data_IF_552889298721
#
_entry.id   IF_552889298721
#
_cell.length_a   1.000
_cell.length_b   1.000
_cell.length_c   1.000
_cell.angle_alpha   90.00
_cell.angle_beta   90.00
_cell.angle_gamma   90.00
#
_symmetry.space_group_name_H-M   'P 1'
#
loop_
_entity.id
_entity.type
_entity.pdbx_description
1 polymer ?
#
# COMPACT_ATOMS: atom_id res chain seq x y z
N UNK A 1 -6.17 0.80 15.86
CA UNK A 1 -6.48 0.32 15.20
C UNK A 1 -5.10 0.78 13.82
N UNK A 2 -5.15 -0.29 13.23
CA UNK A 2 -3.81 0.79 12.01
C UNK A 2 -4.79 0.56 10.76
N UNK A 3 -4.49 1.71 10.14
CA UNK A 3 -5.17 1.60 8.45
C UNK A 3 -3.96 2.25 7.46
N UNK A 4 -4.17 1.85 6.57
CA UNK A 4 -4.06 2.41 5.34
C UNK A 4 -4.31 3.26 4.04
N UNK A 5 -5.29 3.82 4.60
CA UNK A 5 -6.56 4.51 4.02
C UNK A 5 -6.27 4.84 2.24
N UNK A 6 -5.54 5.19 1.72
CA UNK A 6 -5.14 5.28 0.52
C UNK A 6 -4.22 4.59 -0.03
N UNK A 7 -4.44 3.52 -1.81
CA UNK A 7 -3.51 2.45 -2.03
C UNK A 7 -3.08 1.33 -0.81
N UNK A 8 -3.55 1.11 -0.21
CA UNK A 8 -3.69 0.28 0.98
C UNK A 8 -2.81 -0.96 0.14
N UNK A 9 -1.15 -1.49 1.49
CA UNK A 9 -0.78 -2.35 1.11
C UNK A 9 -1.79 -3.83 1.47
N UNK A 10 -2.41 -4.73 1.04
CA UNK A 10 -1.89 -5.25 -0.36
C UNK A 10 -2.75 -4.87 -1.06
N UNK A 11 -3.87 -4.31 -1.29
CA UNK A 11 -4.74 -4.27 -2.08
C UNK A 11 -4.99 -3.03 -3.14
N UNK A 12 -4.25 -2.14 -2.80
CA UNK A 12 -4.46 -0.52 -3.54
C UNK A 12 -5.80 0.18 -3.66
N UNK A 13 -6.63 -0.44 -2.91
CA UNK A 13 -7.63 0.41 -2.29
C UNK A 13 -7.23 1.58 -2.07
N UNK A 14 -8.66 2.69 -2.21
CA UNK A 14 -8.79 3.80 -1.82
C UNK A 14 -10.32 3.82 -0.45
N UNK A 15 -10.31 3.89 0.68
CA UNK A 15 -11.20 3.97 1.09
C UNK A 15 -12.36 5.27 0.92
N UNK A 16 -13.20 5.20 0.89
CA UNK A 16 -14.47 6.35 1.00
C UNK A 16 -14.53 6.79 2.13
N UNK A 17 -14.70 8.07 1.99
CA UNK A 17 -15.40 9.00 2.92
C UNK A 17 -16.12 8.55 3.80
N UNK A 18 -17.59 7.62 3.45
CA UNK A 18 -18.19 6.94 4.33
C UNK A 18 -17.56 5.85 5.09
N UNK A 19 -16.71 5.12 4.08
CA UNK A 19 -15.84 4.14 5.03
C UNK A 19 -14.97 4.51 6.43
N UNK A 20 -14.19 5.57 6.28
CA UNK A 20 -13.63 5.89 7.45
C UNK A 20 -14.38 6.30 8.10
N UNK A 21 -15.79 7.62 8.11
CA UNK A 21 -16.72 7.83 8.97
C UNK A 21 -17.18 6.76 9.34
N UNK A 22 -17.66 5.82 9.15
CA UNK A 22 -17.97 4.60 9.98
C UNK A 22 -17.03 3.60 10.43
N UNK A 23 -15.98 3.63 9.84
CA UNK A 23 -15.08 2.88 10.88
C UNK A 23 -14.72 4.05 12.52
N UNK A 24 -14.57 5.42 12.14
CA UNK A 24 -14.59 6.22 13.39
C UNK A 24 -15.96 6.25 14.68
N UNK A 25 -16.62 5.98 13.63
CA UNK A 25 -17.98 5.58 14.43
C UNK A 25 -17.99 4.09 15.10
N UNK A 26 -17.60 3.18 14.54
CA UNK A 26 -17.39 1.85 15.39
C UNK A 26 -16.36 2.04 16.50
N UNK A 27 -14.92 2.43 15.51
CA UNK A 27 -13.72 2.37 16.94
C UNK A 27 -14.27 3.29 18.05
N UNK A 28 -15.07 4.18 18.03
CA UNK A 28 -15.14 5.44 19.17
C UNK A 28 -16.10 4.60 20.02
N UNK A 29 -16.62 3.71 19.83
CA UNK A 29 -17.78 2.97 20.62
C UNK A 29 -16.87 1.78 21.41
N UNK A 30 -15.96 1.47 21.31
CA UNK A 30 -15.27 0.09 21.99
C UNK A 30 -14.49 0.46 23.05
N UNK A 31 -14.40 2.56 22.82
CA UNK A 31 -13.66 3.05 24.37
C UNK A 31 -13.10 4.36 23.74
N UNK A 32 -13.19 5.23 24.79
CA UNK A 32 -12.24 6.51 24.85
C UNK A 32 -10.99 6.68 24.64
N UNK A 33 -10.48 5.11 24.69
CA UNK A 33 -9.17 5.24 24.23
C UNK A 33 -8.39 4.24 23.44
N UNK A 34 -9.19 4.42 22.23
CA UNK A 34 -8.93 3.67 21.06
C UNK A 34 -8.62 4.39 20.29
N UNK A 35 -7.87 3.84 19.62
CA UNK A 35 -6.31 4.50 18.67
C UNK A 35 -6.48 4.33 17.30
N UNK A 36 -6.96 5.36 16.33
CA UNK A 36 -6.84 5.08 14.69
C UNK A 36 -5.39 5.60 14.91
N UNK A 37 -4.59 4.99 14.09
CA UNK A 37 -3.75 4.81 13.10
C UNK A 37 -3.40 4.84 11.99
N UNK A 38 -3.27 6.03 11.04
CA UNK A 38 -3.45 5.72 9.20
C UNK A 38 -1.98 6.16 9.12
N UNK A 39 -1.31 5.14 8.41
CA UNK A 39 -0.50 5.30 7.89
C UNK A 39 -0.80 5.85 6.45
N UNK A 40 -0.26 7.02 6.08
CA UNK A 40 -0.21 7.41 4.51
C UNK A 40 1.19 7.35 3.34
N UNK A 41 1.59 6.52 3.61
CA UNK A 41 2.71 5.81 3.10
C UNK A 41 2.44 6.42 1.66
N UNK A 42 1.42 5.94 0.83
CA UNK A 42 0.69 6.01 -0.30
C UNK A 42 0.08 7.48 -0.77
N UNK A 43 -0.02 8.41 -0.21
CA UNK A 43 -1.41 9.19 -0.32
C UNK A 43 -0.85 10.08 -1.69
N UNK A 44 0.62 10.40 -2.24
CA UNK A 44 0.73 10.58 -3.67
C UNK A 44 1.35 10.37 -4.55
N UNK A 45 0.60 8.68 -4.72
CA UNK A 45 1.19 7.52 -5.80
C UNK A 45 0.42 7.48 -6.74
N UNK A 46 -0.97 8.67 -7.02
CA UNK A 46 -1.26 8.21 -8.10
C UNK A 46 -0.77 8.04 -9.68
N UNK A 47 -1.41 7.02 -10.20
CA UNK A 47 -0.67 7.09 -11.88
C UNK A 47 -1.53 7.31 -12.55
N UNK A 48 -2.73 7.20 -11.88
CA UNK A 48 -4.47 7.49 -12.85
C UNK A 48 -4.89 8.48 -12.17
N UNK A 49 -5.97 9.04 -12.70
CA UNK A 49 -7.21 9.54 -11.97
C UNK A 49 -7.89 9.26 -10.93
N UNK A 50 -7.52 8.90 -9.60
CA UNK A 50 -8.14 8.58 -8.01
C UNK A 50 -9.45 9.16 -8.14
N UNK A 51 -10.50 8.62 -6.92
CA UNK A 51 -11.32 9.39 -6.48
C UNK A 51 -10.86 10.08 -5.56
N UNK A 52 -11.28 10.92 -5.30
CA UNK A 52 -10.90 12.71 -4.74
C UNK A 52 -11.28 12.36 -3.32
N UNK A 53 -10.71 12.11 -2.39
CA UNK A 53 -10.74 11.98 -0.65
C UNK A 53 -10.42 12.77 0.07
N UNK A 54 -11.61 13.25 1.14
CA UNK A 54 -11.10 14.68 1.73
C UNK A 54 -10.00 14.51 2.86
N UNK A 55 -9.59 15.35 3.62
CA UNK A 55 -8.70 15.68 4.02
C UNK A 55 -8.91 14.22 5.53
N UNK A 56 -8.28 13.66 5.82
CA UNK A 56 -8.67 12.39 6.83
C UNK A 56 -8.60 13.23 8.34
N UNK A 57 -8.20 14.17 8.32
CA UNK A 57 -8.23 15.94 9.62
C UNK A 57 -9.72 16.05 9.40
N UNK A 58 -9.94 15.94 8.70
CA UNK A 58 -11.40 16.86 8.24
C UNK A 58 -12.58 15.69 8.50
N UNK A 59 -12.35 14.83 8.70
CA UNK A 59 -13.30 13.38 8.61
C UNK A 59 -13.46 13.18 10.15
N UNK A 60 -11.93 13.15 10.69
CA UNK A 60 -11.92 12.93 12.43
C UNK A 60 -12.33 13.95 12.79
N UNK A 61 -12.37 15.39 12.62
CA UNK A 61 -13.00 16.31 13.49
C UNK A 61 -14.68 16.31 13.02
N UNK A 62 -14.92 16.14 12.06
CA UNK A 62 -16.40 15.36 11.99
C UNK A 62 -17.16 14.67 12.60
N UNK A 63 -16.03 13.29 12.78
CA UNK A 63 -16.27 12.36 13.99
C UNK A 63 -16.66 12.57 15.37
N UNK A 64 -15.54 13.87 15.90
CA UNK A 64 -14.95 13.85 17.38
C UNK A 64 -14.11 13.13 17.92
N UNK A 65 -13.86 12.32 17.24
CA UNK A 65 -12.26 11.44 17.46
C UNK A 65 -10.93 11.97 17.01
N UNK A 66 -10.90 13.35 16.48
CA UNK A 66 -9.48 13.77 16.57
C UNK A 66 -8.52 13.36 17.80
N UNK A 67 -8.73 13.54 18.41
CA UNK A 67 -8.04 13.54 19.92
C UNK A 67 -7.31 11.65 19.78
N UNK A 68 -8.23 10.90 19.48
CA UNK A 68 -7.65 9.76 19.23
C UNK A 68 -6.99 9.29 17.80
N UNK A 69 -7.29 9.96 16.87
CA UNK A 69 -6.18 9.88 15.93
C UNK A 69 -5.18 10.21 15.77
N UNK A 70 -3.88 9.58 15.21
CA UNK A 70 -2.77 9.63 14.70
C UNK A 70 -2.45 9.32 13.45
N UNK A 71 -1.88 10.58 12.51
CA UNK A 71 -1.70 10.48 10.87
C UNK A 71 -0.43 10.24 10.39
N UNK A 72 0.38 9.98 10.19
CA UNK A 72 1.40 9.69 10.03
C UNK A 72 2.09 9.41 8.44
N UNK A 73 2.99 10.05 7.92
CA UNK A 73 3.18 9.80 6.37
C UNK A 73 4.77 9.81 6.12
N UNK A 74 5.41 9.45 5.17
CA UNK A 74 6.60 9.55 4.88
C UNK A 74 7.58 9.56 3.27
N UNK A 75 8.69 10.24 3.18
CA UNK A 75 9.01 10.23 1.61
C UNK A 75 9.83 9.30 1.44
N UNK A 76 10.07 8.11 2.27
CA UNK A 76 10.29 6.65 2.06
C UNK A 76 10.67 6.25 0.66
N UNK A 77 9.24 6.46 0.35
CA UNK A 77 8.89 5.65 -1.17
C UNK A 77 8.81 7.04 -2.65
N UNK A 78 8.53 8.23 -1.72
CA UNK A 78 8.96 9.31 -2.65
C UNK A 78 9.96 10.03 -3.08
N UNK A 79 11.13 9.48 -2.66
CA UNK A 79 12.40 10.40 -2.69
C UNK A 79 13.44 8.40 -2.46
N UNK A 80 14.08 7.89 -1.60
CA UNK A 80 14.64 7.25 -1.57
C UNK A 80 14.35 6.35 -0.22
N UNK A 81 14.68 4.91 -0.15
CA UNK A 81 14.82 4.14 1.00
C UNK A 81 15.81 4.28 1.95
N UNK A 82 15.71 4.34 3.27
CA UNK A 82 16.69 4.79 4.81
C UNK A 82 16.75 6.38 4.40
N UNK A 83 16.37 7.08 3.69
CA UNK A 83 16.37 8.79 3.57
C UNK A 83 15.69 9.68 3.35
N UNK A 84 14.22 8.71 3.21
CA UNK A 84 12.96 9.42 3.57
C UNK A 84 12.95 10.65 4.82
N UNK A 85 12.32 11.61 4.57
CA UNK A 85 11.86 12.10 6.12
C UNK A 85 10.22 11.56 6.34
N UNK A 86 9.84 11.49 7.99
CA UNK A 86 8.60 11.40 7.79
C UNK A 86 8.21 12.49 8.64
N UNK A 87 6.76 12.14 8.62
CA UNK A 87 5.68 13.57 9.53
C UNK A 87 4.81 12.23 10.45
N UNK A 88 3.84 13.12 11.77
CA UNK A 88 3.00 13.00 11.75
C UNK A 88 2.53 13.78 12.74
N UNK A 89 0.75 13.72 12.24
CA UNK A 89 -0.16 14.68 12.62
C UNK A 89 -0.75 13.76 13.92
N UNK A 90 -1.82 14.96 14.69
CA UNK A 90 -2.52 14.53 16.07
C UNK A 90 -2.69 15.66 16.59
N UNK A 91 -4.23 15.85 17.72
CA UNK A 91 -4.53 16.90 18.43
C UNK A 91 -3.61 17.22 19.18
N UNK A 92 -3.49 18.64 20.07
CA UNK A 92 -2.61 18.59 21.22
C UNK A 92 -1.99 18.42 21.85
N UNK A 93 -2.45 16.87 23.36
CA UNK A 93 -2.63 16.12 24.00
C UNK A 93 -1.74 14.93 23.31
N UNK A 94 -2.23 14.33 22.49
CA UNK A 94 -1.42 13.42 21.38
C UNK A 94 -0.28 13.83 21.30
N UNK A 95 -0.21 14.96 20.59
CA UNK A 95 1.02 15.57 19.94
C UNK A 95 1.76 15.74 20.97
N UNK A 96 1.55 16.32 22.32
CA UNK A 96 2.66 16.48 23.55
C UNK A 96 3.43 14.88 24.21
N UNK A 97 1.82 13.79 24.42
CA UNK A 97 2.68 12.63 24.60
C UNK A 97 4.05 12.48 23.47
N UNK A 98 3.71 12.26 22.18
CA UNK A 98 4.46 11.49 21.40
C UNK A 98 5.50 12.49 21.24
N UNK A 99 5.95 13.78 21.30
CA UNK A 99 6.98 15.19 20.99
C UNK A 99 7.72 14.26 22.52
N UNK A 100 6.91 14.40 24.19
CA UNK A 100 7.62 13.73 25.16
C UNK A 100 8.42 12.06 24.79
N UNK A 101 7.86 11.22 23.90
CA UNK A 101 8.51 10.10 23.58
C UNK A 101 9.68 10.44 22.96
N UNK A 102 9.52 10.84 21.84
CA UNK A 102 10.38 11.40 20.44
C UNK A 102 11.93 12.12 20.82
N UNK A 103 11.63 13.17 21.84
CA UNK A 103 12.52 13.70 22.31
C UNK A 103 13.63 12.98 23.56
N UNK A 104 13.09 11.88 23.78
CA UNK A 104 14.38 11.01 24.49
C UNK A 104 14.41 9.81 23.86
N UNK A 105 14.22 9.51 22.52
CA UNK A 105 14.54 8.83 21.68
C UNK A 105 15.63 8.86 20.65
N UNK A 106 15.27 10.35 19.93
CA UNK A 106 15.78 11.33 19.41
C UNK A 106 15.98 12.76 19.85
N UNK A 107 17.11 13.61 19.82
CA UNK A 107 17.19 14.58 20.17
C UNK A 107 17.17 15.70 19.13
N UNK A 108 17.64 15.37 18.09
CA UNK A 108 16.91 16.38 16.73
C UNK A 108 16.70 15.25 15.48
N UNK A 109 15.93 15.61 14.74
CA UNK A 109 15.98 15.12 13.60
C UNK A 109 17.25 15.33 12.50
N UNK A 110 17.44 14.06 11.60
CA UNK A 110 19.30 14.85 10.50
C UNK A 110 18.14 16.18 9.65
N UNK A 111 18.93 16.97 9.73
CA UNK A 111 18.62 18.55 9.23
C UNK A 111 19.37 18.86 7.80
N UNK A 112 20.21 17.68 7.58
CA UNK A 112 21.24 17.97 6.51
C UNK A 112 20.13 16.61 5.44
N UNK A 113 19.36 16.00 5.76
CA UNK A 113 18.69 15.42 5.08
C UNK A 113 17.21 15.82 4.87
N UNK A 114 16.31 17.15 5.70
CA UNK A 114 15.27 18.00 5.85
C UNK A 114 16.08 18.97 4.40
N UNK A 115 16.93 19.59 4.80
CA UNK A 115 17.98 20.51 3.76
C UNK A 115 18.04 19.89 1.86
N UNK A 116 18.30 18.98 2.38
CA UNK A 116 18.17 18.13 1.02
C UNK A 116 16.97 17.69 0.26
N UNK A 117 16.29 17.57 1.00
CA UNK A 117 14.52 17.28 0.09
C UNK A 117 14.05 18.35 0.08
N UNK A 118 13.84 19.98 0.64
CA UNK A 118 13.95 21.20 0.74
C UNK A 118 14.67 21.70 -0.85
N UNK A 119 15.71 21.54 -0.97
CA UNK A 119 16.62 21.92 -1.94
C UNK A 119 16.57 20.92 -3.50
N UNK A 120 16.07 20.06 -3.02
CA UNK A 120 15.81 19.25 -4.37
C UNK A 120 13.99 19.29 -4.91
N UNK A 121 13.34 19.58 -3.87
CA UNK A 121 11.87 19.75 -4.43
C UNK A 121 11.29 21.12 -4.65
N UNK A 122 11.74 22.55 -3.30
CA UNK A 122 11.90 23.79 -3.42
C UNK A 122 10.78 23.83 -2.53
N UNK A 123 9.47 23.08 -3.07
CA UNK A 123 7.61 23.84 -2.69
C UNK A 123 6.96 22.23 -2.95
N UNK A 124 5.61 22.66 -2.81
CA UNK A 124 4.62 21.82 -2.90
C UNK A 124 4.62 21.34 -4.15
N UNK A 125 5.19 21.92 -5.42
CA UNK A 125 4.65 21.83 -6.92
C UNK A 125 5.45 21.07 -7.32
N UNK A 126 7.27 21.01 -6.74
CA UNK A 126 7.89 20.37 -7.12
C UNK A 126 8.01 19.06 -6.47
N UNK A 127 7.27 19.14 -5.76
CA UNK A 127 7.11 17.33 -5.37
C UNK A 127 5.58 16.89 -5.94
N UNK A 128 4.25 17.43 -6.47
CA UNK A 128 3.80 16.82 -7.67
C UNK A 128 4.26 16.86 -8.57
N UNK A 129 5.35 18.26 -9.17
CA UNK A 129 5.64 17.10 -10.64
C UNK A 129 6.83 15.91 -10.98
N UNK A 130 7.54 15.75 -9.57
CA UNK A 130 8.14 14.49 -9.16
C UNK A 130 7.41 13.70 -9.14
N UNK A 131 5.84 13.45 -8.51
CA UNK A 131 5.45 12.68 -8.57
C UNK A 131 4.48 12.13 -9.79
N UNK A 132 4.69 13.02 -10.78
CA UNK A 132 3.56 12.99 -11.54
C UNK A 132 4.93 12.32 -12.99
N UNK A 133 5.96 12.17 -12.77
CA UNK A 133 6.90 11.86 -13.88
C UNK A 133 7.46 10.60 -12.62
N UNK A 134 7.08 10.28 -11.54
CA UNK A 134 7.02 8.80 -11.07
C UNK A 134 5.64 7.93 -11.44
N UNK A 135 4.87 8.84 -11.42
CA UNK A 135 3.44 7.94 -11.95
C UNK A 135 3.70 7.70 -13.70
N UNK A 136 4.44 8.40 -14.51
CA UNK A 136 5.07 8.28 -16.00
C UNK A 136 6.15 6.45 -15.78
N UNK A 137 6.34 6.71 -14.94
CA UNK A 137 7.43 4.94 -15.10
C UNK A 137 6.74 4.22 -14.12
N UNK A 138 5.88 3.88 -13.47
CA UNK A 138 4.98 3.07 -12.77
C UNK A 138 3.93 2.67 -13.85
N UNK A 139 3.20 3.74 -13.56
CA UNK A 139 1.72 2.99 -14.66
C UNK A 139 1.95 2.13 -16.12
N UNK A 140 3.12 2.10 -16.76
CA UNK A 140 3.29 1.23 -18.08
C UNK A 140 3.64 -0.49 -17.44
N UNK A 141 4.02 -0.08 -16.06
CA UNK A 141 4.37 -1.73 -15.29
C UNK A 141 2.80 -2.53 -14.84
N UNK A 142 2.53 -1.48 -14.66
CA UNK A 142 0.89 -1.96 -14.16
C UNK A 142 0.15 -2.17 -15.40
N UNK A 143 0.26 -1.77 -16.29
CA UNK A 143 -0.74 -2.36 -17.45
C UNK A 143 -0.29 -3.36 -18.22
N UNK A 144 1.12 -3.37 -17.86
CA UNK A 144 1.80 -4.94 -18.79
C UNK A 144 1.20 -6.03 -17.56
N UNK A 145 1.36 -5.87 -16.44
CA UNK A 145 0.62 -6.72 -15.62
C UNK A 145 -1.06 -7.52 -15.69
N UNK A 146 -1.75 -6.30 -15.83
CA UNK A 146 -2.76 -6.47 -16.24
C UNK A 146 -2.91 -7.15 -16.97
N UNK A 147 -2.17 -6.19 -18.35
CA UNK A 147 -2.66 -7.47 -19.88
C UNK A 147 -1.99 -8.88 -19.68
N UNK A 148 -1.56 -9.57 -18.56
CA UNK A 148 -1.27 -10.67 -18.50
C UNK A 148 -2.14 -11.42 -17.61
N UNK A 149 -2.42 -10.74 -16.15
CA UNK A 149 -3.61 -11.07 -15.62
C UNK A 149 -5.12 -11.10 -16.21
N UNK A 150 -5.18 -10.25 -17.20
CA UNK A 150 -6.28 -10.67 -18.39
C UNK A 150 -6.36 -11.74 -19.30
N UNK A 151 -5.28 -12.32 -19.27
CA UNK A 151 -5.53 -13.65 -19.85
C UNK A 151 -6.04 -14.99 -19.13
N UNK A 152 -5.66 -14.75 -17.84
CA UNK A 152 -6.34 -15.63 -17.16
C UNK A 152 -7.80 -15.84 -17.16
N UNK A 153 -8.49 -17.09 -17.11
CA UNK A 153 -9.91 -17.37 -16.93
C UNK A 153 -10.46 -17.23 -15.80
N UNK A 154 -11.40 -16.24 -15.89
CA UNK A 154 -12.59 -15.72 -14.47
C UNK A 154 -12.51 -16.72 -13.05
N UNK A 155 -12.54 -18.53 -13.73
CA UNK A 155 -12.60 -19.11 -12.90
C UNK A 155 -11.45 -19.84 -12.35
N UNK A 156 -9.97 -19.31 -12.85
CA UNK A 156 -8.76 -18.91 -12.09
C UNK A 156 -9.12 -17.84 -10.87
N UNK A 157 -9.34 -16.75 -10.63
CA UNK A 157 -9.62 -16.01 -9.46
C UNK A 157 -9.66 -14.59 -10.61
N UNK A 158 -9.30 -13.54 -9.54
CA UNK A 158 -9.75 -12.01 -9.76
C UNK A 158 -8.90 -11.16 -9.19
N UNK A 159 -8.98 -10.05 -9.70
CA UNK A 159 -7.60 -9.01 -8.94
C UNK A 159 -8.04 -7.77 -8.78
N UNK A 160 -7.38 -6.96 -7.74
CA UNK A 160 -7.61 -5.78 -7.94
C UNK A 160 -6.81 -4.79 -8.83
N UNK A 161 -7.42 -3.82 -9.39
CA UNK A 161 -7.76 -2.73 -9.93
C UNK A 161 -7.20 -1.36 -9.71
N UNK A 162 -5.86 -1.00 -8.98
CA UNK A 162 -5.38 0.11 -8.49
C UNK A 162 -5.34 1.14 -9.36
N UNK A 163 -5.57 2.56 -9.05
CA UNK A 163 -5.12 3.94 -9.48
C UNK A 163 -3.77 4.20 -8.74
N UNK A 164 -3.00 3.90 -8.26
CA UNK A 164 -2.19 4.34 -7.51
C UNK A 164 -1.44 3.27 -6.59
N UNK A 165 -0.52 3.43 -6.09
CA UNK A 165 0.72 2.47 -5.02
C UNK A 165 1.65 1.74 -6.00
N UNK A 166 1.60 0.38 -5.22
CA UNK A 166 2.72 -0.31 -5.85
C UNK A 166 2.34 -1.51 -5.87
N UNK A 167 0.88 -2.04 -5.57
CA UNK A 167 0.34 -3.34 -5.62
C UNK A 167 -0.52 -3.54 -6.03
N UNK A 168 -0.86 -4.58 -6.50
CA UNK A 168 -1.68 -5.64 -7.24
C UNK A 168 -2.19 -6.86 -6.09
N UNK A 169 -3.75 -7.00 -5.60
CA UNK A 169 -4.06 -8.15 -5.13
C UNK A 169 -4.52 -8.79 -5.80
N UNK A 170 -4.11 -10.31 -6.49
CA UNK A 170 -4.73 -11.45 -6.96
C UNK A 170 -5.03 -12.65 -6.24
N UNK A 171 -6.57 -12.88 -6.45
CA UNK A 171 -7.21 -13.65 -5.47
C UNK A 171 -7.26 -14.96 -6.07
N UNK A 172 -7.14 -16.39 -5.86
CA UNK A 172 -7.33 -17.34 -6.71
C UNK A 172 -8.79 -17.49 -5.83
N UNK A 173 -9.19 -18.87 -6.68
CA UNK A 173 -10.79 -19.34 -6.69
C UNK A 173 -10.52 -20.37 -5.62
N UNK A 174 -9.75 -21.05 -5.95
CA UNK A 174 -8.98 -22.40 -5.56
C UNK A 174 -8.39 -21.97 -4.22
N UNK A 175 -7.98 -22.48 -3.12
CA UNK A 175 -7.02 -22.67 -2.12
C UNK A 175 -5.46 -22.92 -2.64
N UNK A 176 -4.95 -22.56 -3.66
CA UNK A 176 -3.74 -22.49 -4.37
C UNK A 176 -2.70 -21.28 -4.41
N UNK A 177 -2.88 -20.62 -3.77
CA UNK A 177 -1.76 -19.48 -3.50
C UNK A 177 -0.59 -19.82 -2.80
N UNK A 178 -0.36 -20.69 -2.36
CA UNK A 178 0.94 -21.19 -1.58
C UNK A 178 1.34 -22.12 -2.65
N UNK A 179 0.44 -22.80 -3.47
CA UNK A 179 1.17 -23.85 -4.75
C UNK A 179 1.66 -22.83 -5.90
N UNK A 180 1.09 -22.22 -6.39
CA UNK A 180 1.00 -20.57 -6.97
C UNK A 180 2.58 -20.02 -6.66
N UNK A 181 2.83 -19.67 -5.82
CA UNK A 181 4.25 -18.86 -5.27
C UNK A 181 5.24 -19.92 -4.84
N UNK A 182 5.21 -21.34 -5.11
CA UNK A 182 5.91 -22.32 -4.93
C UNK A 182 6.33 -22.65 -6.63
N UNK A 183 5.65 -23.24 -7.16
CA UNK A 183 5.97 -22.64 -9.00
C UNK A 183 6.71 -21.70 -9.27
N UNK A 184 6.10 -20.53 -9.31
CA UNK A 184 6.57 -18.62 -9.56
C UNK A 184 7.99 -19.27 -8.84
N UNK A 185 8.48 -19.97 -7.78
CA UNK A 185 9.73 -19.89 -7.44
C UNK A 185 10.82 -21.03 -8.01
N UNK A 186 10.12 -21.97 -8.33
CA UNK A 186 10.71 -22.87 -9.34
C UNK A 186 10.94 -22.99 -10.63
N UNK A 187 9.94 -22.08 -11.22
CA UNK A 187 10.86 -21.30 -12.30
C UNK A 187 11.41 -19.94 -12.40
N UNK A 188 11.78 -19.94 -11.47
CA UNK A 188 12.73 -18.85 -10.99
C UNK A 188 12.55 -17.56 -11.06
N UNK A 189 10.96 -16.65 -10.75
CA UNK A 189 10.20 -15.85 -10.19
C UNK A 189 10.20 -16.03 -8.73
N UNK A 190 10.49 -14.80 -7.93
CA UNK A 190 10.11 -15.00 -6.78
C UNK A 190 9.13 -13.78 -6.51
N UNK A 191 7.90 -14.31 -6.14
CA UNK A 191 6.89 -13.29 -5.41
C UNK A 191 7.01 -13.21 -3.85
N UNK A 192 5.80 -12.40 -3.09
CA UNK A 192 5.62 -12.55 -1.92
C UNK A 192 5.13 -13.76 -1.62
N UNK A 193 5.89 -14.02 -0.52
CA UNK A 193 5.02 -15.73 0.28
C UNK A 193 3.97 -15.11 0.60
N UNK A 194 3.14 -16.51 0.15
CA UNK A 194 1.47 -16.74 0.39
C UNK A 194 1.46 -16.46 2.00
N UNK A 195 0.26 -15.88 2.68
CA UNK A 195 -0.44 -15.67 3.48
C UNK A 195 0.78 -14.18 4.74
N UNK A 196 1.82 -13.69 3.63
CA UNK A 196 2.94 -12.78 4.39
C UNK A 196 1.90 -11.27 4.41
N UNK A 197 0.87 -11.19 3.53
CA UNK A 197 -0.25 -10.12 4.22
C UNK A 197 -1.41 -9.69 4.77
N UNK A 198 -1.65 -10.98 5.90
CA UNK A 198 -1.76 -11.77 6.99
C UNK A 198 -1.30 -11.67 7.92
N UNK A 199 -2.57 -11.54 9.48
CA UNK A 199 -1.57 -11.71 10.49
C UNK A 199 -0.69 -13.01 11.21
N UNK A 200 -0.23 -13.17 11.66
CA UNK A 200 0.50 -14.44 11.72
C UNK A 200 1.57 -15.00 10.47
N UNK A 201 1.41 -14.27 9.57
CA UNK A 201 1.86 -14.65 8.06
C UNK A 201 1.07 -16.27 7.66
N UNK A 202 -0.55 -16.51 8.05
CA UNK A 202 -1.04 -17.57 7.66
C UNK A 202 -2.64 -16.78 6.89
N UNK A 203 -2.50 -16.93 5.80
CA UNK A 203 -3.90 -16.83 4.84
C UNK A 203 -5.06 -18.21 5.21
N UNK A 204 -6.01 -18.47 6.09
CA UNK A 204 -6.87 -19.23 6.26
C UNK A 204 -7.78 -19.70 4.90
N UNK A 205 -7.55 -19.27 3.50
CA UNK A 205 -8.52 -20.01 2.34
C UNK A 205 -7.37 -20.29 1.29
N UNK A 206 -5.80 -19.81 1.79
CA UNK A 206 -4.76 -19.65 0.78
C UNK A 206 -5.10 -19.39 -0.40
N UNK A 207 -5.54 -18.19 -1.01
CA UNK A 207 -6.14 -17.11 -1.82
C UNK A 207 -5.51 -16.14 -2.62
N UNK A 208 -4.56 -15.65 -1.53
CA UNK A 208 -4.49 -14.49 -1.91
C UNK A 208 -2.85 -14.01 -2.10
N UNK A 209 -2.54 -13.29 -3.25
CA UNK A 209 -1.17 -13.22 -3.25
C UNK A 209 -1.26 -11.85 -3.80
N UNK A 210 -0.22 -11.25 -3.17
CA UNK A 210 0.79 -9.55 -3.47
C UNK A 210 1.41 -9.56 -5.25
N UNK A 211 1.18 -8.77 -5.54
CA UNK A 211 2.15 -8.68 -7.65
C UNK A 211 2.48 -7.12 -6.80
N UNK A 212 3.99 -7.04 -7.10
CA UNK A 212 4.92 -5.78 -6.74
C UNK A 212 5.47 -5.73 -8.19
N UNK A 213 4.40 -5.04 -9.21
CA UNK A 213 5.57 -4.76 -10.51
C UNK A 213 6.26 -3.85 -10.78
N UNK A 214 6.74 -3.13 -9.73
CA UNK A 214 7.18 -2.01 -9.84
C UNK A 214 8.86 -1.90 -9.95
N UNK A 215 9.39 -3.19 -9.22
CA UNK A 215 11.01 -3.19 -9.24
C UNK A 215 11.63 -3.36 -10.57
N UNK A 216 11.24 -4.48 -11.34
CA UNK A 216 11.75 -4.68 -12.16
C UNK A 216 11.67 -4.21 -13.40
N UNK A 217 12.80 -4.55 -14.45
CA UNK A 217 12.78 -3.98 -15.97
C UNK A 217 10.86 -4.30 -16.27
N UNK A 218 10.51 -3.48 -17.62
CA UNK A 218 9.27 -4.25 -18.12
C UNK A 218 10.01 -5.44 -18.78
N UNK A 219 10.69 -5.93 -19.62
CA UNK A 219 11.27 -7.11 -20.49
C UNK A 219 11.51 -8.24 -19.34
N UNK A 220 11.63 -8.08 -18.06
CA UNK A 220 11.79 -8.80 -16.44
C UNK A 220 10.55 -8.87 -16.09
N UNK A 221 9.37 -7.96 -16.52
CA UNK A 221 8.20 -8.04 -15.92
C UNK A 221 6.99 -8.74 -16.88
N UNK A 222 7.06 -8.78 -17.77
CA UNK A 222 7.05 -9.53 -18.89
C UNK A 222 7.02 -10.99 -18.75
N UNK A 223 8.39 -11.77 -18.56
CA UNK A 223 8.59 -13.16 -18.50
C UNK A 223 8.04 -12.76 -16.99
N UNK A 224 8.11 -12.33 -16.09
CA UNK A 224 7.89 -12.56 -14.73
C UNK A 224 6.01 -12.90 -14.88
N UNK A 225 5.68 -12.25 -15.43
CA UNK A 225 3.85 -12.13 -15.51
C UNK A 225 3.54 -13.24 -16.80
N UNK A 226 4.23 -14.15 -17.58
CA UNK A 226 4.01 -15.10 -18.37
C UNK A 226 4.29 -16.40 -17.60
N UNK A 227 5.43 -16.61 -16.84
CA UNK A 227 5.64 -17.38 -15.45
C UNK A 227 4.39 -17.41 -14.76
N UNK A 228 3.99 -16.00 -13.84
CA UNK A 228 2.61 -15.90 -13.22
C UNK A 228 1.65 -16.85 -13.31
N UNK A 229 1.38 -16.48 -14.57
CA UNK A 229 -0.48 -16.44 -15.14
C UNK A 229 -0.43 -18.54 -15.60
N UNK A 230 0.90 -18.89 -15.95
CA UNK A 230 1.11 -20.34 -16.18
C UNK A 230 1.40 -21.11 -14.26
N UNK A 231 1.92 -20.47 -13.90
CA UNK A 231 1.54 -21.15 -12.34
C UNK A 231 0.40 -21.13 -11.63
N UNK A 232 -0.65 -20.44 -11.99
CA UNK A 232 -1.69 -20.11 -11.69
C UNK A 232 -2.71 -21.10 -12.46
N UNK A 233 -2.41 -21.02 -14.03
CA UNK A 233 -3.44 -22.44 -14.17
C UNK A 233 -2.81 -23.98 -14.05
N UNK A 234 -2.02 -24.15 -13.98
CA UNK A 234 -0.94 -25.55 -13.17
C UNK A 234 -1.69 -25.38 -11.86
N UNK A 235 -1.41 -24.44 -11.02
CA UNK A 235 -2.29 -24.96 -9.53
C UNK A 235 -3.46 -25.01 -9.60
N UNK A 236 -4.53 -24.59 -10.78
CA UNK A 236 -5.87 -24.78 -10.81
C UNK A 236 -5.92 -26.10 -10.93
N UNK A 237 -4.92 -26.97 -12.09
CA UNK A 237 -5.46 -28.44 -13.16
C UNK A 237 -4.85 -29.17 -11.51
N UNK A 238 -3.83 -29.01 -10.91
CA UNK A 238 -3.64 -30.41 -10.11
C UNK A 238 -4.20 -30.37 -8.66
N UNK A 239 -5.49 -29.44 -8.67
CA UNK A 239 -6.70 -29.82 -8.09
C UNK A 239 -8.02 -30.56 -8.48
N UNK A 240 -7.85 -30.41 -10.12
CA UNK A 240 -9.04 -31.40 -10.42
C UNK A 240 -8.45 -32.64 -10.91
N UNK A 241 -7.80 -33.03 -10.72
CA UNK A 241 -7.26 -34.41 -10.91
C UNK A 241 -7.07 -35.11 -8.95
#
# INVERSE_FOLDING_TARGET
>A
MLCVPRHSNPSGEIYSDENLLELFRIGSQFSDKFLFLFDHAYLIHDFLPSKEQRPLWELAVEAGVEDQTVVTTSFSKVTFGGGGISFYASSGGSLDLIKKVRTTMIICPDKLNQKRHVEFFKDAQGVKDHMQRHAELVRPKFEIAYSYLEKLDEECGNFSRPTGGYFITYSTSKPVASRVVQLCKEMGVLITPAGSTFPKNYDPKDSVIRIAPTYVSKEDLEVAMEVFITAVELAHSEIDI
#
